data_IF_546635085897
#
_entry.id   IF_546635085897
#
_cell.length_a   1.000
_cell.length_b   1.000
_cell.length_c   1.000
_cell.angle_alpha   90.00
_cell.angle_beta   90.00
_cell.angle_gamma   90.00
#
_symmetry.space_group_name_H-M   'P 1'
#
loop_
_entity.id
_entity.type
_entity.pdbx_description
1 polymer ?
#
# COMPACT_ATOMS: atom_id res chain seq x y z
N UNK A 1 -13.55 17.88 30.13
CA UNK A 1 -12.92 16.97 28.77
C UNK A 1 -12.76 15.49 30.22
N UNK A 2 -14.00 14.60 29.69
CA UNK A 2 -13.87 13.18 30.78
C UNK A 2 -12.23 12.21 30.65
N UNK A 3 -11.98 12.16 31.83
CA UNK A 3 -10.79 11.45 31.82
C UNK A 3 -11.33 9.87 31.04
N UNK A 4 -12.29 9.47 31.37
CA UNK A 4 -12.92 8.19 30.64
C UNK A 4 -12.22 7.53 28.72
N UNK A 5 -12.34 8.59 28.22
CA UNK A 5 -11.85 9.04 26.92
C UNK A 5 -10.65 8.28 27.12
N UNK A 6 -9.77 8.40 28.13
CA UNK A 6 -7.93 7.70 27.72
C UNK A 6 -8.00 6.60 28.36
N UNK A 7 -9.19 5.77 28.91
CA UNK A 7 -9.05 4.29 29.05
C UNK A 7 -9.49 3.51 28.12
N UNK A 8 -9.75 3.62 27.03
CA UNK A 8 -10.78 3.28 25.99
C UNK A 8 -9.58 3.06 24.72
N UNK A 9 -8.57 4.50 24.94
CA UNK A 9 -7.66 4.81 23.77
C UNK A 9 -6.06 4.96 23.90
N UNK A 10 -5.17 4.77 23.36
CA UNK A 10 -4.11 4.61 23.42
C UNK A 10 -3.60 5.73 22.26
N UNK A 11 -2.23 5.94 22.34
CA UNK A 11 -1.93 7.26 21.21
C UNK A 11 -0.46 7.33 20.91
N UNK A 12 -0.65 7.15 19.34
CA UNK A 12 0.76 7.21 19.15
C UNK A 12 0.92 8.28 18.02
N UNK A 13 2.55 8.54 18.72
CA UNK A 13 3.47 9.95 18.26
C UNK A 13 3.55 9.30 16.95
N UNK A 14 3.36 9.89 15.28
CA UNK A 14 3.62 10.13 14.49
C UNK A 14 4.27 11.57 13.58
N UNK A 15 5.42 11.56 12.88
CA UNK A 15 5.80 12.76 12.53
C UNK A 15 4.88 13.23 10.93
N UNK A 16 4.22 12.13 10.86
CA UNK A 16 3.00 12.99 9.26
C UNK A 16 1.94 13.60 10.32
N UNK A 17 1.13 12.71 10.86
CA UNK A 17 -0.11 12.57 11.40
C UNK A 17 -0.18 13.65 12.51
N UNK A 18 1.11 13.67 13.63
CA UNK A 18 0.80 14.50 14.90
C UNK A 18 0.59 13.76 16.21
N UNK A 19 -0.94 13.09 15.87
CA UNK A 19 -0.99 11.61 16.98
C UNK A 19 -2.24 10.80 16.51
N UNK A 20 -1.85 9.68 16.51
CA UNK A 20 -2.62 8.60 15.78
C UNK A 20 -3.59 7.70 16.77
N UNK A 21 -5.06 7.98 17.42
CA UNK A 21 -5.27 7.79 18.05
C UNK A 21 -5.78 5.80 18.01
N UNK A 22 -5.78 5.05 18.90
CA UNK A 22 -6.15 3.49 18.56
C UNK A 22 -7.17 2.97 20.08
N UNK A 23 -7.85 2.04 19.58
CA UNK A 23 -8.42 1.19 20.69
C UNK A 23 -7.81 0.59 21.65
N UNK A 24 -7.40 0.58 22.86
CA UNK A 24 -6.99 -0.06 23.75
C UNK A 24 -7.67 -1.37 24.53
N UNK A 25 -7.09 -2.66 24.49
CA UNK A 25 -7.87 -3.75 25.27
C UNK A 25 -7.97 -3.03 26.57
N UNK A 26 -9.27 -3.46 26.97
CA UNK A 26 -9.94 -2.99 28.03
C UNK A 26 -9.81 -4.31 29.02
N UNK A 27 -9.14 -3.91 30.39
CA UNK A 27 -9.52 -4.55 31.74
C UNK A 27 -10.79 -5.35 31.55
N UNK A 28 -11.16 -5.99 32.88
CA UNK A 28 -12.99 -5.86 32.87
C UNK A 28 -13.59 -4.83 33.74
N UNK A 29 -12.76 -3.89 34.33
CA UNK A 29 -13.12 -2.75 35.32
C UNK A 29 -13.31 -1.85 34.31
N UNK A 30 -12.05 -2.07 33.19
CA UNK A 30 -12.73 -0.96 32.19
C UNK A 30 -13.73 -1.45 30.95
N UNK A 31 -13.77 -2.25 30.89
CA UNK A 31 -15.00 -2.66 30.29
C UNK A 31 -16.19 -2.56 30.60
N UNK A 32 -16.11 -2.81 31.96
CA UNK A 32 -17.55 -2.73 32.68
C UNK A 32 -17.70 -1.03 32.73
N UNK A 33 -16.99 -0.14 32.87
CA UNK A 33 -17.28 1.18 33.06
C UNK A 33 -17.16 1.74 31.83
N UNK A 34 -16.98 1.10 30.69
CA UNK A 34 -17.47 1.83 29.42
C UNK A 34 -18.55 1.20 28.60
N UNK A 35 -19.40 0.27 29.58
CA UNK A 35 -20.14 -0.89 28.79
C UNK A 35 -19.83 -1.72 27.63
N UNK A 36 -18.53 -2.12 27.65
CA UNK A 36 -18.48 -3.03 26.50
C UNK A 36 -18.08 -4.02 27.79
N UNK A 37 -17.73 -5.23 26.06
CA UNK A 37 -17.79 -7.01 27.09
C UNK A 37 -15.68 -7.20 26.77
N UNK A 38 -15.63 -7.91 28.29
CA UNK A 38 -14.21 -7.91 28.22
C UNK A 38 -13.41 -8.95 27.13
N UNK A 39 -14.22 -9.41 26.56
CA UNK A 39 -13.88 -10.28 25.61
C UNK A 39 -13.77 -9.60 24.34
N UNK A 40 -14.20 -8.25 23.58
CA UNK A 40 -13.78 -7.69 22.72
C UNK A 40 -12.82 -7.52 22.68
N UNK A 41 -12.33 -7.44 21.31
CA UNK A 41 -10.99 -7.15 20.94
C UNK A 41 -10.79 -5.42 20.50
N UNK A 42 -9.56 -5.33 20.57
CA UNK A 42 -8.68 -3.83 19.95
C UNK A 42 -8.35 -3.78 19.12
N UNK A 43 -7.87 -2.44 18.19
CA UNK A 43 -6.90 -2.12 17.09
C UNK A 43 -5.52 -2.40 17.75
N UNK A 44 -5.40 -2.56 19.34
CA UNK A 44 -3.92 -3.17 19.52
C UNK A 44 -3.75 -4.72 19.28
N UNK A 45 -5.01 -5.53 19.40
CA UNK A 45 -4.59 -6.97 19.21
C UNK A 45 -4.05 -7.04 17.42
N UNK A 46 -4.68 -6.36 17.05
CA UNK A 46 -4.36 -6.31 15.29
C UNK A 46 -2.92 -6.23 15.57
N UNK A 47 -1.92 -4.56 16.29
CA UNK A 47 -0.75 -4.55 16.16
C UNK A 47 -0.24 -5.19 17.08
N UNK A 48 -0.19 -5.98 17.56
CA UNK A 48 0.50 -6.72 18.13
C UNK A 48 0.63 -8.23 17.62
N UNK A 49 -0.29 -8.59 16.56
CA UNK A 49 -0.10 -10.19 15.52
C UNK A 49 0.90 -9.94 14.98
N UNK A 50 1.64 -11.07 15.04
CA UNK A 50 2.85 -11.54 14.65
C UNK A 50 2.81 -10.95 12.81
N UNK A 51 1.81 -11.17 12.28
CA UNK A 51 1.85 -10.48 11.12
C UNK A 51 2.11 -8.81 10.79
N UNK A 52 1.19 -7.99 11.59
CA UNK A 52 1.77 -6.97 11.53
C UNK A 52 2.98 -6.43 12.40
N UNK A 53 3.61 -7.14 13.11
CA UNK A 53 4.45 -6.76 14.07
C UNK A 53 5.96 -7.16 12.70
N UNK A 54 5.86 -7.82 12.07
CA UNK A 54 6.45 -8.49 10.87
C UNK A 54 6.60 -7.23 9.88
N UNK A 55 5.84 -6.38 9.53
CA UNK A 55 5.68 -5.23 8.79
C UNK A 55 6.67 -4.23 9.51
N UNK A 56 7.31 -4.06 10.64
CA UNK A 56 8.59 -3.27 11.45
C UNK A 56 9.97 -3.82 10.35
N UNK A 57 9.58 -5.47 10.05
CA UNK A 57 11.24 -5.47 9.58
C UNK A 57 10.90 -5.90 7.96
N UNK A 58 10.40 -4.72 7.51
CA UNK A 58 10.02 -4.81 5.40
C UNK A 58 9.68 -3.14 5.59
N UNK A 59 11.02 -2.88 5.34
CA UNK A 59 11.13 -1.32 4.39
C UNK A 59 10.27 -0.73 3.62
N UNK A 60 9.41 0.51 3.94
CA UNK A 60 9.05 1.24 2.47
C UNK A 60 9.26 1.38 1.32
N UNK A 61 10.70 1.85 1.12
CA UNK A 61 11.51 2.27 0.55
C UNK A 61 12.41 1.19 -0.17
N UNK A 62 12.22 -0.06 0.00
CA UNK A 62 13.02 -0.81 -0.78
C UNK A 62 14.68 -0.71 -0.59
N UNK A 63 15.33 -0.87 -1.95
CA UNK A 63 16.77 -0.07 -2.11
C UNK A 63 17.04 1.32 -1.84
N UNK A 64 15.59 2.26 -2.55
CA UNK A 64 16.20 3.40 -1.49
C UNK A 64 16.96 4.04 -0.77
N UNK A 65 16.98 2.87 0.39
CA UNK A 65 17.39 3.47 1.60
C UNK A 65 18.92 3.03 1.85
N UNK A 66 19.35 2.65 0.32
CA UNK A 66 20.78 2.57 0.24
C UNK A 66 21.32 4.56 -0.27
N UNK A 67 20.66 4.51 -0.97
CA UNK A 67 20.86 5.92 -1.54
C UNK A 67 20.24 7.31 -0.54
N UNK A 68 18.89 7.32 0.28
CA UNK A 68 18.30 8.14 0.88
C UNK A 68 19.16 7.79 2.43
N UNK A 69 19.56 8.38 3.37
CA UNK A 69 20.23 7.48 4.26
C UNK A 69 19.09 7.65 5.22
N UNK A 70 18.39 8.58 5.59
CA UNK A 70 17.42 8.57 6.54
C UNK A 70 15.51 8.05 5.82
N UNK A 71 15.75 7.01 4.96
CA UNK A 71 14.75 6.29 4.17
C UNK A 71 14.51 5.38 4.81
N UNK A 72 14.56 4.61 6.65
CA UNK A 72 14.42 3.74 7.06
C UNK A 72 12.86 3.32 7.58
N UNK A 73 12.33 4.22 7.56
CA UNK A 73 10.86 3.78 8.15
C UNK A 73 9.87 2.32 7.78
N UNK A 74 9.61 1.63 8.26
CA UNK A 74 8.91 0.84 7.60
C UNK A 74 7.31 0.27 7.66
N UNK A 75 7.16 -0.35 6.38
CA UNK A 75 5.63 -0.52 6.47
C UNK A 75 4.77 -0.67 7.99
N UNK A 76 4.94 -0.90 8.67
CA UNK A 76 4.12 -0.75 10.06
C UNK A 76 4.00 0.82 10.10
N UNK A 77 4.98 1.74 10.26
CA UNK A 77 4.59 2.94 10.65
C UNK A 77 3.96 3.76 9.51
N UNK A 78 4.05 2.93 7.93
CA UNK A 78 3.23 3.30 6.90
C UNK A 78 1.55 3.00 7.11
N UNK A 79 1.31 1.59 7.49
CA UNK A 79 0.31 1.30 7.75
C UNK A 79 -0.49 1.77 9.45
N UNK A 80 0.13 2.65 9.78
CA UNK A 80 -0.21 3.07 10.97
C UNK A 80 -1.47 4.63 10.48
N UNK A 81 -0.07 4.82 9.21
CA UNK A 81 -0.74 6.36 8.54
C UNK A 81 -1.81 6.52 8.06
N UNK A 82 -1.83 5.09 7.10
CA UNK A 82 -3.08 5.03 6.16
C UNK A 82 -4.42 4.47 7.17
N UNK A 83 -4.15 3.59 8.08
CA UNK A 83 -5.07 3.56 9.22
C UNK A 83 -5.63 4.84 9.88
N UNK A 84 -5.05 5.41 10.38
CA UNK A 84 -5.58 6.84 10.96
C UNK A 84 -6.20 7.86 9.40
N UNK A 85 -6.11 8.09 8.24
CA UNK A 85 -6.45 8.45 6.85
C UNK A 85 -6.88 7.71 6.88
N UNK A 86 -7.52 6.93 6.56
CA UNK A 86 -8.91 5.93 6.17
C UNK A 86 -10.08 6.32 7.45
N UNK A 87 -9.43 6.20 8.73
CA UNK A 87 -10.69 7.38 9.68
C UNK A 87 -11.33 7.99 9.26
N UNK A 88 -10.29 9.37 9.04
CA UNK A 88 -10.89 10.82 9.06
C UNK A 88 -11.62 10.51 7.85
N UNK A 89 -11.01 9.94 6.86
CA UNK A 89 -12.07 10.03 5.38
C UNK A 89 -13.48 9.49 6.27
N UNK A 90 -13.63 8.08 6.75
CA UNK A 90 -14.67 7.43 7.06
C UNK A 90 -15.71 8.30 7.64
N UNK A 91 -15.16 8.97 8.50
CA UNK A 91 -15.68 9.87 9.44
C UNK A 91 -16.68 11.22 8.84
N UNK A 92 -15.41 11.70 8.39
CA UNK A 92 -16.20 13.00 6.96
C UNK A 92 -17.03 12.53 6.10
N UNK A 93 -16.77 10.97 5.28
CA UNK A 93 -17.82 10.35 4.43
C UNK A 93 -19.21 10.17 5.06
N UNK A 94 -19.28 9.57 6.41
CA UNK A 94 -20.30 8.87 7.12
C UNK A 94 -21.74 10.00 7.05
N UNK A 95 -21.92 10.75 6.80
CA UNK A 95 -23.01 11.18 7.11
C UNK A 95 -23.91 11.74 5.58
N UNK A 96 -23.27 12.02 4.50
CA UNK A 96 -23.23 12.16 2.72
C UNK A 96 -23.69 10.32 2.70
N UNK A 97 -22.83 9.21 3.20
CA UNK A 97 -22.74 7.90 2.88
C UNK A 97 -24.51 7.65 3.12
N UNK A 98 -24.57 7.55 5.11
CA UNK A 98 -26.08 7.62 5.24
C UNK A 98 -27.19 7.96 4.79
N UNK A 99 -26.46 9.76 4.36
CA UNK A 99 -28.15 9.86 3.29
C UNK A 99 -28.31 9.25 2.34
N UNK A 100 -27.45 8.81 1.65
CA UNK A 100 -27.46 8.13 -0.01
C UNK A 100 -27.56 6.67 0.01
N UNK A 101 -27.31 5.81 1.39
CA UNK A 101 -28.13 4.36 1.68
C UNK A 101 -29.62 4.65 2.01
N UNK A 102 -30.11 5.87 2.98
CA UNK A 102 -31.60 6.16 3.46
C UNK A 102 -32.67 6.67 2.44
N UNK A 103 -31.45 6.72 1.09
CA UNK A 103 -32.44 7.25 0.58
C UNK A 103 -32.89 6.23 -1.17
N UNK A 104 -32.15 5.44 -0.84
CA UNK A 104 -32.30 4.19 -1.39
C UNK A 104 -32.96 3.07 -0.70
N UNK A 105 -33.69 3.08 0.48
CA UNK A 105 -34.20 2.35 1.35
C UNK A 105 -33.16 1.34 1.70
N UNK A 106 -31.94 1.36 1.56
CA UNK A 106 -31.16 0.32 2.45
C UNK A 106 -30.51 0.14 3.26
N UNK A 107 -30.07 -0.56 4.14
CA UNK A 107 -29.60 -0.63 5.31
C UNK A 107 -28.52 0.46 5.55
N UNK A 108 -28.37 1.44 6.75
CA UNK A 108 -27.59 2.33 6.98
C UNK A 108 -26.79 1.92 8.32
N UNK A 109 -25.42 1.18 7.89
CA UNK A 109 -24.68 0.74 8.85
C UNK A 109 -24.08 2.08 10.14
N UNK A 110 -24.05 1.63 11.34
CA UNK A 110 -23.28 2.51 12.72
C UNK A 110 -22.17 2.89 12.01
N UNK A 111 -21.41 4.52 12.38
CA UNK A 111 -20.27 5.59 11.96
C UNK A 111 -19.58 4.51 12.85
N UNK A 112 -19.29 3.56 13.81
CA UNK A 112 -18.41 3.43 14.48
C UNK A 112 -18.29 1.89 13.75
N UNK A 113 -18.75 1.21 12.72
CA UNK A 113 -18.69 -0.08 12.10
C UNK A 113 -17.56 0.77 10.47
N UNK A 114 -18.49 2.21 10.17
CA UNK A 114 -17.89 2.07 9.08
C UNK A 114 -16.50 2.88 8.96
N UNK A 115 -16.31 3.26 10.07
CA UNK A 115 -15.10 3.81 10.82
C UNK A 115 -13.74 2.84 10.37
N UNK A 116 -14.07 1.93 11.52
CA UNK A 116 -13.75 0.72 11.90
C UNK A 116 -12.98 -0.15 11.05
N UNK A 117 -13.96 -0.50 9.87
CA UNK A 117 -13.73 -1.00 8.67
C UNK A 117 -13.12 -0.73 8.26
N UNK A 118 -12.95 0.71 7.50
CA UNK A 118 -11.78 1.48 7.05
C UNK A 118 -10.26 1.83 7.39
N UNK A 119 -10.37 1.94 9.02
CA UNK A 119 -9.32 1.80 9.74
C UNK A 119 -8.67 0.36 9.44
N UNK A 120 -9.41 -0.45 10.28
CA UNK A 120 -8.73 -1.91 9.29
C UNK A 120 -8.17 -2.61 8.27
N UNK A 121 -8.88 -1.57 7.17
CA UNK A 121 -8.39 -2.03 5.65
C UNK A 121 -7.82 -1.18 5.56
N UNK A 122 -7.21 -0.08 6.26
CA UNK A 122 -5.93 0.94 5.68
C UNK A 122 -4.71 0.27 6.45
N UNK A 123 -4.92 -0.23 7.74
CA UNK A 123 -4.11 -1.08 8.69
C UNK A 123 -3.74 -1.99 7.87
N UNK A 124 -4.00 -2.95 7.45
CA UNK A 124 -3.40 -4.13 6.83
C UNK A 124 -3.35 -4.06 5.28
N UNK A 125 -3.79 -3.26 4.71
CA UNK A 125 -3.55 -3.06 2.70
C UNK A 125 -2.21 -3.36 2.69
N UNK A 126 -1.23 -3.63 3.23
CA UNK A 126 0.24 -4.15 3.03
C UNK A 126 0.55 -5.38 3.69
N UNK A 127 -0.11 -5.56 4.62
CA UNK A 127 0.40 -7.39 5.34
C UNK A 127 0.81 -8.05 4.58
N UNK A 128 0.25 -8.08 3.12
CA UNK A 128 1.26 -9.70 2.42
C UNK A 128 2.27 -9.39 2.14
N UNK A 129 2.85 -8.20 1.98
CA UNK A 129 3.74 -7.94 1.49
C UNK A 129 5.13 -8.83 1.72
N UNK A 130 6.23 -9.12 1.03
CA UNK A 130 7.16 -9.67 1.47
C UNK A 130 8.72 -8.81 1.54
N UNK A 131 9.61 -9.26 1.71
CA UNK A 131 11.08 -8.62 1.84
C UNK A 131 11.09 -8.01 0.55
N UNK A 132 11.52 -6.76 0.82
CA UNK A 132 11.93 -5.45 -0.57
C UNK A 132 10.55 -5.07 -1.42
N UNK A 133 9.28 -5.47 -0.52
CA UNK A 133 8.04 -5.40 -1.09
C UNK A 133 7.48 -5.28 -2.79
N UNK A 134 7.56 -4.29 -3.32
CA UNK A 134 6.93 -4.70 -4.66
C UNK A 134 8.32 -5.55 -5.70
N UNK A 135 9.59 -5.33 -5.71
CA UNK A 135 10.58 -6.14 -5.53
C UNK A 135 10.24 -7.66 -5.85
N UNK A 136 9.87 -8.51 -4.44
CA UNK A 136 9.09 -9.08 -3.78
C UNK A 136 8.32 -9.85 -5.45
N UNK A 137 7.43 -9.38 -5.26
CA UNK A 137 6.33 -9.34 -6.15
C UNK A 137 6.66 -9.54 -7.53
N UNK A 138 7.37 -8.66 -8.17
CA UNK A 138 7.97 -8.99 -9.53
C UNK A 138 8.80 -9.90 -9.29
N UNK A 139 9.65 -9.98 -8.56
CA UNK A 139 10.82 -11.05 -8.54
C UNK A 139 10.49 -12.78 -8.14
N UNK A 140 9.59 -12.46 -7.03
CA UNK A 140 9.18 -13.86 -6.45
C UNK A 140 7.35 -14.18 -6.98
N UNK A 141 6.74 -13.62 -6.30
CA UNK A 141 5.00 -13.61 -6.54
C UNK A 141 4.58 -14.29 -8.01
N UNK A 142 4.88 -13.15 -9.00
CA UNK A 142 4.77 -13.55 -10.15
C UNK A 142 4.94 -14.75 -10.77
N UNK A 143 5.52 -15.63 -10.45
CA UNK A 143 6.44 -17.02 -10.62
C UNK A 143 5.09 -18.07 -10.29
N UNK A 144 4.18 -17.59 -9.23
CA UNK A 144 3.00 -18.75 -8.92
C UNK A 144 2.03 -18.16 -9.33
N UNK A 145 1.00 -19.01 -9.46
CA UNK A 145 -0.44 -18.57 -10.12
C UNK A 145 -1.47 -17.70 -8.41
N UNK A 146 -2.52 -17.13 -8.90
CA UNK A 146 -3.11 -16.43 -7.53
C UNK A 146 -3.93 -17.47 -7.29
N UNK A 147 -4.46 -17.43 -6.08
CA UNK A 147 -5.30 -18.17 -5.51
C UNK A 147 -6.91 -18.25 -6.65
N UNK A 148 -7.66 -18.85 -6.31
CA UNK A 148 -8.40 -19.47 -7.71
C UNK A 148 -9.96 -18.16 -7.05
N UNK A 149 -10.63 -17.11 -7.62
CA UNK A 149 -11.30 -16.21 -6.90
C UNK A 149 -12.06 -15.64 -8.20
N UNK A 150 -13.59 -15.98 -8.01
CA UNK A 150 -14.40 -15.88 -9.04
C UNK A 150 -14.53 -14.26 -9.75
N UNK A 151 -13.85 -13.33 -8.64
CA UNK A 151 -14.54 -12.11 -8.66
C UNK A 151 -12.94 -11.22 -9.23
N UNK A 152 -12.04 -12.19 -9.90
CA UNK A 152 -10.92 -12.23 -10.70
C UNK A 152 -10.89 -12.93 -12.19
N UNK A 153 -10.24 -12.31 -13.03
CA UNK A 153 -9.60 -13.12 -14.17
C UNK A 153 -9.03 -14.08 -14.07
N UNK A 154 -9.60 -15.53 -14.89
CA UNK A 154 -8.57 -16.63 -15.24
C UNK A 154 -7.11 -16.42 -15.44
N UNK A 155 -6.40 -16.84 -14.87
CA UNK A 155 -4.81 -16.79 -15.02
C UNK A 155 -4.05 -15.47 -14.15
N UNK A 156 -4.76 -14.80 -13.13
CA UNK A 156 -3.78 -13.32 -12.65
C UNK A 156 -2.30 -14.45 -11.85
N UNK A 157 -1.28 -13.53 -11.91
CA UNK A 157 -0.54 -14.00 -10.87
C UNK A 157 -0.71 -13.53 -9.58
N UNK A 158 -0.27 -13.88 -8.31
CA UNK A 158 -0.19 -13.73 -6.87
C UNK A 158 1.03 -12.73 -6.70
N UNK A 159 0.19 -11.96 -6.03
CA UNK A 159 0.68 -10.48 -5.73
C UNK A 159 -0.27 -10.22 -3.98
N UNK A 160 1.19 -9.19 -3.83
CA UNK A 160 1.15 -8.94 -2.04
C UNK A 160 -0.53 -8.70 -1.47
N UNK A 161 -1.61 -7.99 -2.64
CA UNK A 161 -2.96 -7.72 -2.29
C UNK A 161 -3.74 -9.48 -2.21
N UNK A 162 -3.25 -10.29 -2.69
CA UNK A 162 -3.58 -11.68 -2.43
C UNK A 162 -3.33 -12.19 -1.74
N UNK A 163 -1.85 -12.67 -1.29
CA UNK A 163 -1.52 -12.45 0.42
C UNK A 163 -2.28 -11.45 1.23
N UNK A 164 -2.22 -9.94 1.35
CA UNK A 164 -2.79 -9.54 2.71
C UNK A 164 -4.81 -10.58 2.80
N UNK A 165 -5.37 -10.48 1.46
CA UNK A 165 -6.94 -10.87 1.43
C UNK A 165 -6.85 -12.44 2.28
N UNK A 166 -5.29 -13.52 2.11
CA UNK A 166 -5.77 -14.55 2.92
C UNK A 166 -5.03 -14.62 4.22
N UNK A 167 -4.14 -13.17 4.48
CA UNK A 167 -4.04 -13.05 6.11
C UNK A 167 -4.98 -12.60 6.45
N UNK A 168 -5.57 -11.54 6.21
CA UNK A 168 -7.02 -11.25 6.74
C UNK A 168 -8.13 -12.05 7.08
N UNK A 169 -8.26 -12.99 5.99
CA UNK A 169 -9.47 -13.84 6.19
C UNK A 169 -9.01 -15.24 6.81
N UNK A 170 -7.69 -15.57 7.29
CA UNK A 170 -7.49 -16.84 7.91
C UNK A 170 -6.80 -16.84 8.86
N UNK A 171 -5.75 -15.64 8.91
CA UNK A 171 -4.95 -15.52 10.76
C UNK A 171 -5.72 -14.31 11.00
N UNK A 172 -6.16 -13.48 10.74
CA UNK A 172 -6.56 -12.03 11.49
C UNK A 172 -7.77 -11.98 11.69
N UNK A 173 -8.90 -13.11 11.11
CA UNK A 173 -10.32 -12.88 11.00
C UNK A 173 -10.51 -13.19 12.59
N UNK A 174 -10.25 -13.57 13.48
CA UNK A 174 -10.13 -13.94 14.98
C UNK A 174 -10.37 -12.68 15.62
N UNK A 175 -9.90 -12.16 15.61
CA UNK A 175 -9.46 -10.72 16.37
C UNK A 175 -10.42 -9.45 15.44
N UNK A 176 -10.78 -9.64 13.95
CA UNK A 176 -11.22 -8.51 13.25
C UNK A 176 -12.74 -9.08 13.65
N UNK A 177 -13.17 -10.03 14.12
CA UNK A 177 -14.96 -10.43 14.28
C UNK A 177 -15.10 -10.11 15.77
N UNK A 178 -14.20 -9.59 16.75
CA UNK A 178 -14.43 -9.31 17.82
C UNK A 178 -14.13 -7.91 17.74
N UNK A 179 -13.77 -6.89 17.30
CA UNK A 179 -14.09 -5.75 16.93
C UNK A 179 -15.28 -5.25 17.32
N UNK A 180 -15.32 -4.24 18.06
CA UNK A 180 -16.84 -3.64 18.22
C UNK A 180 -17.02 -2.27 18.45
N UNK A 181 -15.99 -1.51 18.23
CA UNK A 181 -15.73 0.21 18.21
C UNK A 181 -14.53 0.42 17.31
N UNK A 182 -14.82 1.96 16.94
CA UNK A 182 -13.88 2.94 16.31
C UNK A 182 -12.86 3.35 17.68
N UNK A 183 -11.70 4.27 17.74
CA UNK A 183 -11.48 5.39 18.69
C UNK A 183 -12.48 6.69 18.41
N UNK A 184 -12.50 7.15 19.56
CA UNK A 184 -13.36 8.40 19.23
C UNK A 184 -13.46 8.80 20.51
N UNK A 185 -14.53 10.47 20.36
CA UNK A 185 -15.02 11.22 21.72
C UNK A 185 -16.20 9.92 22.24
N UNK A 186 -16.52 10.33 23.51
CA UNK A 186 -17.31 9.37 24.28
C UNK A 186 -19.26 9.74 23.78
N UNK A 187 -19.18 9.83 22.68
CA UNK A 187 -20.35 10.41 22.06
C UNK A 187 -21.73 9.20 21.83
N UNK A 188 -20.35 8.17 22.24
CA UNK A 188 -21.74 6.66 21.79
C UNK A 188 -21.58 6.17 20.21
N UNK A 189 -20.73 7.37 19.62
CA UNK A 189 -21.30 7.01 18.15
C UNK A 189 -20.02 6.21 17.23
N UNK A 190 -19.16 6.12 18.27
CA UNK A 190 -17.70 5.09 18.22
C UNK A 190 -18.08 3.37 18.35
N UNK A 191 -18.92 3.06 19.18
CA UNK A 191 -19.17 1.81 19.12
C UNK A 191 -20.61 1.29 17.92
N UNK A 192 -20.39 -0.18 18.01
CA UNK A 192 -21.50 -0.64 16.95
C UNK A 192 -22.55 -0.75 17.00
N UNK A 193 -23.71 -0.88 16.32
CA UNK A 193 -24.81 -1.39 16.75
C UNK A 193 -24.94 -3.07 17.43
N UNK A 194 -25.65 -2.96 17.78
CA UNK A 194 -25.47 -4.54 18.75
C UNK A 194 -25.55 -5.67 17.96
N UNK A 195 -26.13 -5.74 16.86
CA UNK A 195 -26.28 -7.38 15.54
C UNK A 195 -24.98 -6.75 14.93
N UNK A 196 -24.20 -6.15 14.96
CA UNK A 196 -23.21 -5.50 13.43
C UNK A 196 -21.81 -5.99 13.94
N UNK A 197 -21.36 -6.25 13.24
CA UNK A 197 -19.77 -7.14 13.23
C UNK A 197 -18.99 -6.44 11.54
N UNK A 198 -17.38 -6.58 12.56
CA UNK A 198 -16.85 -6.52 10.80
C UNK A 198 -16.69 -7.80 10.10
N UNK A 199 -17.24 -8.19 8.84
CA UNK A 199 -16.63 -9.22 8.08
C UNK A 199 -15.50 -9.36 7.52
N UNK A 200 -14.42 -10.13 8.03
CA UNK A 200 -13.06 -9.98 7.37
C UNK A 200 -12.90 -9.88 6.02
N UNK A 201 -14.11 -10.58 5.12
CA UNK A 201 -13.85 -10.30 3.92
C UNK A 201 -14.55 -8.69 3.14
N UNK A 202 -15.21 -8.29 3.94
CA UNK A 202 -15.22 -6.56 3.40
C UNK A 202 -13.71 -6.11 3.76
N UNK A 203 -12.78 -6.23 4.30
CA UNK A 203 -11.55 -5.88 4.60
C UNK A 203 -11.04 -6.39 3.56
N UNK A 204 -10.86 -7.64 3.33
CA UNK A 204 -10.02 -8.25 2.05
C UNK A 204 -10.35 -7.92 0.44
N UNK A 205 -11.76 -7.53 0.33
CA UNK A 205 -12.38 -7.14 -0.86
C UNK A 205 -11.96 -5.23 -0.64
N UNK A 206 -11.49 -4.75 0.04
CA UNK A 206 -11.39 -3.32 -0.04
C UNK A 206 -9.91 -3.07 -0.12
N UNK A 207 -9.13 -4.19 0.25
CA UNK A 207 -7.37 -4.08 0.22
C UNK A 207 -6.96 -5.06 -1.38
N UNK A 208 -8.04 -6.27 -1.64
CA UNK A 208 -7.84 -6.61 -3.00
C UNK A 208 -8.56 -6.35 -3.91
N UNK A 209 -9.32 -5.42 -3.80
CA UNK A 209 -9.75 -4.41 -5.10
C UNK A 209 -10.25 -5.27 -6.65
N UNK A 210 -10.87 -6.49 -6.38
CA UNK A 210 -11.51 -7.30 -7.26
C UNK A 210 -12.10 -6.00 -7.95
N UNK A 211 -11.87 -6.10 -9.57
CA UNK A 211 -12.61 -5.40 -10.36
C UNK A 211 -14.04 -6.09 -11.03
N UNK A 212 -14.44 -7.16 -10.35
CA UNK A 212 -16.07 -7.59 -10.31
C UNK A 212 -16.67 -7.53 -9.34
N UNK A 213 -17.75 -7.28 -9.42
CA UNK A 213 -18.99 -6.54 -8.10
C UNK A 213 -19.27 -7.75 -7.92
N UNK A 214 -18.78 -8.10 -6.25
CA UNK A 214 -19.92 -8.91 -5.60
C UNK A 214 -20.70 -8.64 -4.60
N UNK A 215 -21.84 -9.13 -5.41
CA UNK A 215 -23.09 -9.05 -4.55
C UNK A 215 -23.05 -9.06 -3.17
N UNK A 216 -22.41 -10.14 -2.49
CA UNK A 216 -22.33 -10.28 -1.17
C UNK A 216 -21.83 -9.66 -0.11
N UNK A 217 -20.89 -8.18 -0.76
CA UNK A 217 -20.45 -7.27 -0.41
C UNK A 217 -21.60 -6.10 -0.16
N UNK A 218 -21.72 -6.01 1.16
CA UNK A 218 -22.68 -4.40 1.32
C UNK A 218 -21.86 -3.36 0.57
N UNK A 219 -22.98 -2.79 -0.32
CA UNK A 219 -23.28 -1.26 -1.16
C UNK A 219 -22.16 -0.55 -0.45
N UNK A 220 -22.45 -0.02 0.86
CA UNK A 220 -21.47 1.33 2.08
C UNK A 220 -20.53 0.57 1.22
N UNK A 221 -19.66 -0.73 1.59
CA UNK A 221 -18.11 -1.21 1.38
C UNK A 221 -17.96 -0.75 0.30
N UNK A 222 -18.28 -1.00 -1.13
CA UNK A 222 -18.62 -0.63 -2.30
C UNK A 222 -18.24 0.90 -2.64
N UNK A 223 -19.04 1.44 -2.44
CA UNK A 223 -19.08 2.86 -2.38
C UNK A 223 -17.80 3.64 -1.77
N UNK A 224 -17.51 2.98 -0.78
CA UNK A 224 -15.82 3.61 -0.23
C UNK A 224 -14.50 2.80 -1.01
N UNK A 225 -14.40 1.93 -1.42
CA UNK A 225 -13.53 1.02 -2.15
C UNK A 225 -12.50 2.26 -2.51
N UNK A 226 -13.26 3.29 -3.20
CA UNK A 226 -12.34 4.11 -3.90
C UNK A 226 -11.20 5.17 -3.38
N UNK A 227 -11.33 5.34 -2.07
CA UNK A 227 -10.68 5.06 -0.96
C UNK A 227 -9.54 4.42 -0.96
N UNK A 228 -9.31 2.90 -1.30
CA UNK A 228 -7.98 2.46 -1.42
C UNK A 228 -8.07 2.30 -2.72
N UNK A 229 -8.61 2.45 -3.62
CA UNK A 229 -8.55 1.72 -5.20
C UNK A 229 -8.74 3.21 -6.11
N UNK A 230 -8.82 4.53 -5.92
CA UNK A 230 -9.03 5.54 -6.56
C UNK A 230 -7.89 6.77 -7.15
N UNK A 231 -8.20 7.73 -7.83
CA UNK A 231 -7.26 8.51 -8.38
C UNK A 231 -6.60 8.88 -7.21
N UNK A 232 -6.67 9.30 -5.90
CA UNK A 232 -6.08 9.20 -4.74
C UNK A 232 -6.39 8.22 -3.51
N UNK A 233 -5.52 7.71 -3.14
CA UNK A 233 -6.43 6.66 -1.92
C UNK A 233 -5.56 6.89 -0.78
N UNK A 234 -5.86 6.79 0.18
CA UNK A 234 -5.64 6.84 2.06
C UNK A 234 -4.75 6.73 2.16
N UNK A 235 -4.10 5.39 1.09
CA UNK A 235 -2.05 4.94 0.80
C UNK A 235 -1.05 5.97 0.65
N UNK A 236 -1.54 6.36 -0.53
CA UNK A 236 -0.75 7.32 -1.41
C UNK A 236 -1.16 8.89 -0.35
N UNK A 237 -2.32 9.07 0.66
CA UNK A 237 -1.99 10.48 0.97
C UNK A 237 -0.96 10.44 2.10
N UNK A 238 -0.84 8.80 2.65
CA UNK A 238 0.43 8.73 3.78
C UNK A 238 1.52 8.86 3.38
N UNK A 239 1.48 7.84 2.02
CA UNK A 239 3.21 7.59 1.75
C UNK A 239 4.07 8.55 1.15
N UNK A 240 2.85 9.36 0.19
CA UNK A 240 3.53 10.85 -0.62
C UNK A 240 4.04 11.65 0.84
N UNK A 241 3.51 11.94 2.00
CA UNK A 241 4.04 13.27 2.60
C UNK A 241 5.12 12.08 3.47
N UNK A 242 5.03 10.97 4.11
CA UNK A 242 5.64 10.23 4.58
C UNK A 242 7.16 9.85 4.04
N UNK A 243 7.34 9.31 2.69
CA UNK A 243 8.31 9.17 2.09
C UNK A 243 9.22 10.42 1.96
N UNK A 244 8.44 11.47 1.41
CA UNK A 244 9.29 13.43 0.77
C UNK A 244 9.81 13.69 2.77
N UNK A 245 8.99 13.18 3.67
CA UNK A 245 9.23 13.59 5.27
C UNK A 245 10.72 12.89 5.69
N UNK A 246 10.72 11.87 5.13
CA UNK A 246 11.78 10.37 5.67
C UNK A 246 12.76 10.35 4.46
N UNK A 247 12.58 10.72 3.18
CA UNK A 247 13.93 11.17 2.97
C UNK A 247 14.77 12.80 2.44
N UNK A 248 13.71 13.32 3.39
CA UNK A 248 14.09 14.85 2.81
C UNK A 248 13.87 15.46 1.69
N UNK A 249 13.30 14.44 0.74
CA UNK A 249 12.76 15.33 -0.72
C UNK A 249 11.78 16.27 -0.52
N UNK A 250 11.64 17.77 -0.86
CA UNK A 250 10.88 18.44 0.00
C UNK A 250 10.26 19.06 -1.63
N UNK A 251 8.64 18.50 -1.34
CA UNK A 251 7.33 18.39 -2.18
C UNK A 251 6.45 19.74 -1.98
N UNK A 252 5.84 20.24 -2.99
CA UNK A 252 4.96 21.30 -2.95
C UNK A 252 3.83 21.00 -1.44
N UNK A 253 3.24 21.71 -1.14
CA UNK A 253 2.61 21.58 -0.23
C UNK A 253 1.35 20.58 0.04
N UNK A 254 0.62 19.66 0.48
CA UNK A 254 -0.55 19.16 -0.23
C UNK A 254 -1.21 19.35 0.75
N UNK A 255 -2.56 19.39 0.71
CA UNK A 255 -3.68 20.34 0.92
C UNK A 255 -4.77 18.72 1.03
N UNK A 256 -4.19 18.15 2.01
CA UNK A 256 -5.37 16.91 2.02
C UNK A 256 -6.83 17.24 3.10
N UNK A 257 -6.76 17.81 3.96
CA UNK A 257 -7.96 18.45 4.05
C UNK A 257 -8.75 19.18 3.81
N UNK A 258 -8.00 19.75 2.20
CA UNK A 258 -8.87 20.78 1.81
C UNK A 258 -9.53 19.48 0.72
N UNK A 259 -9.19 18.37 0.60
CA UNK A 259 -9.42 17.30 -0.55
C UNK A 259 -10.35 16.46 0.30
N UNK A 260 -10.18 16.26 1.41
CA UNK A 260 -10.93 15.57 2.23
C UNK A 260 -12.53 16.53 2.86
N UNK A 261 -12.33 17.63 3.17
CA UNK A 261 -13.50 18.94 3.38
C UNK A 261 -14.41 18.72 1.86
N UNK A 262 -13.80 18.66 0.88
CA UNK A 262 -14.23 18.94 -0.11
C UNK A 262 -15.23 17.75 -0.68
N UNK A 263 -14.81 16.70 -0.52
CA UNK A 263 -15.56 15.04 -0.85
C UNK A 263 -16.74 14.40 0.22
N UNK A 264 -17.25 14.11 -0.81
CA UNK A 264 -18.86 13.52 -0.66
C UNK A 264 -19.04 12.47 -0.71
N UNK A 265 -20.11 11.65 -0.54
CA UNK A 265 -20.90 10.15 -1.26
C UNK A 265 -22.07 11.30 -2.56
N UNK A 266 -21.80 11.14 -3.54
CA UNK A 266 -23.15 11.48 -3.97
C UNK A 266 -23.73 10.44 -4.97
N UNK A 267 -24.66 10.88 -6.12
CA UNK A 267 -25.35 9.99 -6.52
C UNK A 267 -24.45 8.97 -7.65
N UNK A 268 -22.90 9.02 -7.91
CA UNK A 268 -22.43 8.54 -8.43
C UNK A 268 -21.29 7.97 -8.00
N UNK A 269 -21.21 7.72 -6.54
CA UNK A 269 -20.42 7.57 -5.40
C UNK A 269 -19.35 8.02 -4.78
N UNK A 270 -18.23 8.14 -4.91
CA UNK A 270 -17.40 9.42 -4.18
C UNK A 270 -17.26 10.13 -5.00
N UNK A 271 -17.17 11.49 -4.80
CA UNK A 271 -17.51 12.92 -5.32
C UNK A 271 -16.24 13.97 -4.66
N UNK A 272 -15.63 14.30 -5.68
CA UNK A 272 -15.06 16.01 -5.32
C UNK A 272 -15.80 17.11 -5.54
N UNK A 273 -15.91 17.91 -5.00
CA UNK A 273 -16.45 19.43 -5.32
C UNK A 273 -15.65 20.39 -6.34
N UNK A 274 -16.11 20.84 -7.23
CA UNK A 274 -14.80 21.21 -7.94
C UNK A 274 -14.41 22.33 -7.61
N UNK A 275 -14.16 23.30 -6.23
CA UNK A 275 -13.38 23.73 -5.78
C UNK A 275 -11.71 23.34 -5.12
N UNK A 276 -11.85 21.88 -5.33
CA UNK A 276 -10.91 21.43 -4.63
C UNK A 276 -10.04 20.40 -5.61
N UNK A 277 -10.43 20.56 -6.80
CA UNK A 277 -9.45 20.05 -7.92
C UNK A 277 -8.25 20.78 -7.97
N UNK A 278 -7.76 21.97 -8.05
CA UNK A 278 -6.45 22.48 -7.77
C UNK A 278 -5.89 21.52 -6.73
N UNK A 279 -6.36 21.33 -5.02
CA UNK A 279 -5.92 20.33 -4.55
C UNK A 279 -5.26 19.36 -5.11
N UNK A 280 -5.88 18.74 -5.56
CA UNK A 280 -6.10 17.31 -6.25
C UNK A 280 -5.04 17.50 -7.37
N UNK A 281 -4.92 18.49 -8.18
CA UNK A 281 -3.90 18.29 -9.30
C UNK A 281 -2.55 19.18 -8.75
N UNK A 282 -2.15 19.65 -7.34
CA UNK A 282 -1.62 19.84 -6.81
C UNK A 282 -0.72 18.19 -5.87
N UNK A 283 -1.54 17.43 -4.91
CA UNK A 283 -1.33 16.16 -4.68
C UNK A 283 -0.40 15.30 -6.07
N UNK A 284 -1.14 15.49 -6.92
CA UNK A 284 -0.78 14.24 -8.25
C UNK A 284 0.78 14.88 -8.85
N UNK A 285 0.60 15.96 -8.91
CA UNK A 285 2.18 16.58 -9.61
C UNK A 285 3.06 16.05 -7.82
N UNK A 286 2.64 16.48 -6.72
CA UNK A 286 3.92 16.13 -5.55
C UNK A 286 4.64 14.59 -5.43
N UNK A 287 3.16 13.83 -5.67
CA UNK A 287 3.28 12.33 -5.91
C UNK A 287 4.42 12.11 -7.19
N UNK A 288 4.05 12.48 -8.45
CA UNK A 288 4.83 12.46 -9.62
C UNK A 288 6.43 13.05 -9.59
N UNK A 289 6.54 14.05 -8.86
CA UNK A 289 7.40 14.45 -8.39
C UNK A 289 8.68 13.64 -7.71
N UNK A 290 8.10 13.15 -6.38
CA UNK A 290 8.45 12.22 -5.45
C UNK A 290 8.77 10.38 -6.37
N UNK A 291 7.81 10.47 -7.24
CA UNK A 291 8.27 9.09 -8.25
C UNK A 291 9.79 9.83 -8.93
N UNK A 292 9.90 10.75 -9.87
CA UNK A 292 11.19 10.65 -10.14
C UNK A 292 12.23 11.39 -9.46
N UNK A 293 12.02 11.59 -8.39
CA UNK A 293 13.07 12.03 -7.28
C UNK A 293 13.98 11.04 -6.72
N UNK A 294 12.79 10.11 -6.10
CA UNK A 294 12.98 8.59 -5.28
C UNK A 294 13.09 7.15 -5.51
N UNK A 295 11.44 7.26 -6.30
CA UNK A 295 11.72 5.67 -6.27
C UNK A 295 12.33 5.45 -7.81
N UNK A 296 12.58 6.34 -8.74
CA UNK A 296 13.35 6.26 -10.00
C UNK A 296 14.30 6.85 -10.23
N UNK A 297 15.24 7.16 -9.26
CA UNK A 297 16.45 7.67 -8.69
C UNK A 297 17.65 6.59 -9.43
N UNK A 298 18.02 7.08 -9.84
CA UNK A 298 19.49 6.87 -11.30
C UNK A 298 20.41 5.75 -10.34
N UNK A 299 20.49 5.96 -9.16
CA UNK A 299 21.51 4.76 -8.64
C UNK A 299 20.92 3.60 -7.78
N UNK A 300 19.52 4.26 -7.08
CA UNK A 300 18.14 2.98 -6.69
C UNK A 300 18.16 2.15 -7.57
N UNK A 301 17.90 2.61 -9.07
CA UNK A 301 17.46 1.34 -10.32
C UNK A 301 19.10 0.83 -10.74
N UNK A 302 20.36 1.31 -10.42
CA UNK A 302 21.35 0.60 -10.58
C UNK A 302 21.60 -0.16 -9.56
N UNK A 303 21.36 -0.19 -8.19
CA UNK A 303 21.36 -1.15 -7.13
C UNK A 303 20.23 -2.46 -7.94
N UNK A 304 19.13 -1.80 -8.06
CA UNK A 304 17.69 -3.13 -8.54
C UNK A 304 18.46 -3.63 -9.59
N UNK A 305 19.22 -3.25 -10.54
CA UNK A 305 19.99 -4.50 -11.46
C UNK A 305 21.04 -5.11 -10.72
N UNK A 306 21.61 -4.63 -9.39
CA UNK A 306 22.31 -6.01 -9.22
C UNK A 306 21.63 -7.00 -8.43
N UNK A 307 20.34 -6.57 -7.53
CA UNK A 307 19.32 -7.09 -6.78
C UNK A 307 18.67 -8.01 -7.66
N UNK A 308 18.30 -7.70 -9.17
CA UNK A 308 17.49 -8.53 -10.08
C UNK A 308 18.42 -9.79 -10.17
N UNK A 309 19.73 -10.30 -9.98
CA UNK A 309 20.88 -11.12 -10.04
C UNK A 309 20.52 -11.65 -9.01
N UNK A 310 20.26 -11.14 -7.25
CA UNK A 310 20.48 -12.00 -6.52
C UNK A 310 19.72 -11.72 -5.43
N UNK A 311 18.22 -11.66 -5.93
CA UNK A 311 16.97 -11.78 -5.14
C UNK A 311 16.35 -13.11 -4.98
N UNK A 312 15.46 -13.41 -6.43
CA UNK A 312 14.88 -13.97 -6.20
C UNK A 312 15.75 -15.55 -6.22
N UNK A 313 17.22 -16.08 -6.39
CA UNK A 313 17.87 -17.18 -5.83
C UNK A 313 17.86 -17.32 -4.39
N UNK A 314 18.64 -15.67 -3.21
CA UNK A 314 18.32 -15.71 -2.36
C UNK A 314 17.32 -16.24 -1.33
N UNK A 315 15.73 -15.50 -1.91
CA UNK A 315 14.90 -16.03 -1.53
C UNK A 315 14.52 -17.29 -1.38
N UNK A 316 14.97 -17.74 -2.64
CA UNK A 316 14.71 -19.55 -2.74
C UNK A 316 15.63 -20.49 -2.02
N UNK A 317 16.71 -20.04 -1.72
CA UNK A 317 17.96 -20.69 -0.81
C UNK A 317 17.11 -20.28 0.54
N UNK A 318 16.31 -19.70 1.15
CA UNK A 318 16.14 -19.60 2.74
C UNK A 318 14.52 -20.38 2.59
N UNK A 319 13.42 -19.72 1.46
CA UNK A 319 12.20 -19.95 1.64
C UNK A 319 11.93 -21.36 0.77
N UNK A 320 12.33 -21.62 -0.36
CA UNK A 320 12.29 -22.41 -1.52
C UNK A 320 11.51 -21.85 -2.25
N UNK A 321 10.77 -23.09 -3.39
CA UNK A 321 9.75 -23.51 -4.33
C UNK A 321 8.72 -23.24 -4.18
N UNK A 322 8.13 -23.08 -2.58
CA UNK A 322 6.62 -23.50 -2.23
C UNK A 322 5.80 -21.88 -2.84
N UNK A 323 5.20 -21.65 -3.04
CA UNK A 323 3.58 -20.74 -3.30
C UNK A 323 3.83 -20.27 -1.60
N UNK A 324 4.32 -18.86 -1.69
CA UNK A 324 3.96 -17.75 -0.20
C UNK A 324 2.52 -18.21 0.34
N UNK A 325 1.46 -18.41 -0.78
CA UNK A 325 -0.31 -18.45 -0.17
C UNK A 325 -0.54 -20.53 0.38
N UNK A 326 0.48 -20.69 -0.02
CA UNK A 326 0.68 -22.54 0.73
C UNK A 326 0.99 -22.66 1.54
N UNK A 327 2.16 -21.81 2.00
CA UNK A 327 3.19 -21.97 3.06
C UNK A 327 3.13 -20.85 4.03
N UNK A 328 1.76 -20.16 4.87
CA UNK A 328 1.61 -18.51 5.42
C UNK A 328 2.43 -18.89 6.85
N UNK A 329 2.49 -19.66 7.45
CA UNK A 329 3.41 -20.04 8.47
C UNK A 329 4.78 -20.11 8.37
N UNK A 330 5.54 -20.35 6.97
CA UNK A 330 7.04 -20.27 6.40
C UNK A 330 6.78 -18.85 5.99
N UNK A 331 5.65 -18.54 5.27
CA UNK A 331 5.82 -16.39 4.79
C UNK A 331 5.77 -15.67 6.03
N UNK A 332 5.45 -15.93 7.02
CA UNK A 332 5.32 -15.00 7.96
C UNK A 332 6.92 -14.71 9.09
N UNK A 333 7.98 -15.91 8.51
CA UNK A 333 9.40 -15.75 9.38
C UNK A 333 10.23 -15.26 7.98
N UNK A 334 9.70 -15.18 6.84
CA UNK A 334 10.22 -14.60 5.46
C UNK A 334 10.07 -12.72 5.88
N UNK A 335 11.35 -12.27 6.33
CA UNK A 335 11.67 -10.56 6.23
C UNK A 335 12.88 -10.24 6.03
N UNK A 336 12.90 -8.71 5.54
CA UNK A 336 14.51 -8.33 5.23
C UNK A 336 15.72 -8.51 6.17
N UNK A 337 15.00 -9.05 7.43
CA UNK A 337 16.19 -9.19 8.57
C UNK A 337 16.74 -10.57 8.24
N UNK A 338 15.94 -11.18 7.89
CA UNK A 338 16.35 -12.68 7.34
C UNK A 338 16.44 -12.89 6.20
N UNK A 339 16.54 -12.17 5.01
CA UNK A 339 17.40 -12.28 4.17
C UNK A 339 18.63 -11.50 4.19
N UNK A 340 18.56 -10.26 4.76
CA UNK A 340 19.98 -9.41 4.41
C UNK A 340 21.02 -9.99 5.41
N UNK A 341 20.26 -10.97 6.64
CA UNK A 341 21.22 -11.31 7.50
C UNK A 341 21.79 -12.84 7.05
N UNK A 342 21.32 -13.29 5.71
CA UNK A 342 21.61 -14.19 4.94
C UNK A 342 22.58 -13.69 4.13
N UNK A 343 22.50 -12.55 3.56
CA UNK A 343 22.73 -12.49 2.21
C UNK A 343 24.22 -11.81 3.06
N UNK A 344 24.33 -11.27 4.19
CA UNK A 344 25.87 -10.76 4.65
C UNK A 344 27.00 -11.88 5.01
N UNK A 345 25.85 -12.99 5.00
CA UNK A 345 27.20 -14.47 5.25
C UNK A 345 27.49 -14.82 3.79
N UNK A 346 26.95 -14.66 2.96
CA UNK A 346 27.55 -15.20 1.62
C UNK A 346 27.84 -14.03 0.63
N UNK A 347 27.85 -13.02 0.91
CA UNK A 347 28.75 -12.05 0.52
C UNK A 347 30.30 -11.61 1.51
N UNK A 348 30.30 -12.13 2.37
CA UNK A 348 31.41 -13.16 3.00
C UNK A 348 32.10 -14.60 2.59
N UNK A 349 31.68 -15.13 1.87
CA UNK A 349 31.95 -16.20 1.14
C UNK A 349 31.73 -17.26 2.19
N UNK A 350 30.82 -17.13 2.89
CA UNK A 350 30.52 -18.12 3.44
C UNK A 350 29.13 -18.90 2.80
N UNK A 351 28.56 -19.83 3.22
CA UNK A 351 27.00 -20.80 2.40
C UNK A 351 26.94 -20.72 1.36
N UNK A 352 28.58 -21.21 0.63
CA UNK A 352 28.43 -20.89 -1.19
C UNK A 352 28.01 -22.72 -1.65
N UNK A 353 27.49 -22.71 -3.00
CA UNK A 353 27.31 -24.13 -3.49
C UNK A 353 27.61 -23.69 -4.90
N UNK A 354 27.98 -24.29 -5.81
CA UNK A 354 27.97 -24.43 -7.18
C UNK A 354 26.62 -24.93 -7.49
N UNK A 355 26.23 -25.81 -6.75
CA UNK A 355 24.82 -26.41 -6.78
C UNK A 355 23.56 -26.06 -5.63
N UNK A 356 23.16 -24.57 -5.53
CA UNK A 356 22.41 -24.82 -4.79
C UNK A 356 21.05 -25.25 -4.25
N UNK A 357 20.28 -25.83 -3.52
CA UNK A 357 18.94 -26.59 -3.62
C UNK A 357 18.04 -25.26 -2.45
N UNK A 358 16.90 -25.40 -3.32
CA UNK A 358 15.70 -24.73 -1.93
C UNK A 358 15.98 -25.17 -0.78
N UNK A 359 15.64 -24.27 -0.20
CA UNK A 359 15.95 -24.35 1.67
C UNK A 359 17.58 -24.70 2.10
N UNK A 360 18.45 -24.47 1.36
CA UNK A 360 19.34 -25.18 1.90
C UNK A 360 20.14 -24.08 2.54
N UNK A 361 19.80 -22.67 2.24
CA UNK A 361 20.73 -21.69 2.90
C UNK A 361 21.67 -21.02 2.16
N UNK A 362 22.10 -21.69 0.83
CA UNK A 362 23.09 -21.81 0.12
C UNK A 362 23.05 -20.90 -1.09
N UNK A 363 24.17 -20.34 -1.58
CA UNK A 363 24.16 -19.52 -3.10
C UNK A 363 25.25 -19.47 -3.84
N UNK A 364 25.10 -19.40 -4.96
CA UNK A 364 26.21 -19.66 -6.00
C UNK A 364 27.35 -18.29 -6.08
N UNK A 365 28.42 -18.25 -6.23
CA UNK A 365 29.42 -17.10 -6.06
C UNK A 365 29.11 -15.95 -6.63
N UNK A 366 28.04 -16.40 -7.51
CA UNK A 366 27.87 -15.29 -8.59
C UNK A 366 26.57 -14.46 -8.12
N UNK A 367 25.65 -14.84 -7.24
CA UNK A 367 24.90 -14.64 -6.64
C UNK A 367 25.13 -14.01 -5.15
N UNK A 368 25.98 -14.67 -4.67
CA UNK A 368 27.06 -13.59 -3.63
C UNK A 368 27.93 -12.18 -3.66
N UNK A 369 28.31 -12.16 -4.59
CA UNK A 369 28.67 -11.24 -5.57
C UNK A 369 27.89 -10.11 -6.10
N UNK A 370 26.66 -10.21 -6.29
CA UNK A 370 25.38 -9.59 -6.61
C UNK A 370 24.84 -8.81 -5.26
N UNK A 371 25.11 -9.39 -4.08
CA UNK A 371 24.69 -9.13 -2.82
C UNK A 371 25.35 -8.25 -2.02
N UNK A 372 27.12 -8.74 -2.54
CA UNK A 372 28.12 -8.05 -2.09
C UNK A 372 27.90 -6.85 -2.95
N UNK A 373 27.82 -6.56 -3.96
CA UNK A 373 27.70 -5.03 -4.69
C UNK A 373 26.49 -4.21 -3.97
N UNK A 374 25.23 -4.97 -3.66
CA UNK A 374 23.87 -3.86 -2.87
C UNK A 374 25.03 -3.87 -1.42
N UNK A 375 25.31 -4.46 -0.87
CA UNK A 375 25.47 -4.66 0.59
C UNK A 375 26.42 -3.37 1.36
N UNK A 376 27.37 -3.49 0.81
CA UNK A 376 28.90 -2.68 0.58
C UNK A 376 28.98 -1.58 -0.85
N UNK A 377 27.60 -1.51 -1.11
CA UNK A 377 27.33 0.12 -1.91
C UNK A 377 28.29 0.04 -3.08
N UNK A 378 28.75 -1.20 -4.16
CA UNK A 378 29.83 -1.13 -5.17
C UNK A 378 28.88 -1.59 -5.95
N UNK A 379 28.51 -0.44 -6.46
CA UNK A 379 26.95 -0.96 -7.62
C UNK A 379 27.95 -1.35 -8.83
N UNK A 380 27.77 -1.91 -10.01
CA UNK A 380 28.45 -3.02 -11.06
C UNK A 380 27.71 -2.82 -11.97
N UNK A 381 27.01 -1.39 -12.11
CA UNK A 381 25.87 -1.13 -13.13
C UNK A 381 26.45 0.37 -13.04
N UNK A 382 26.70 0.83 -14.14
CA UNK A 382 26.62 2.65 -14.46
C UNK A 382 26.02 3.15 -15.48
N UNK A 383 25.43 4.20 -14.93
CA UNK A 383 24.87 5.03 -15.76
C UNK A 383 25.20 5.24 -16.96
N UNK A 384 25.18 5.48 -18.55
CA UNK A 384 25.64 6.21 -19.72
C UNK A 384 24.65 7.34 -19.95
N UNK A 385 23.75 6.90 -20.07
CA UNK A 385 22.44 7.52 -21.17
C UNK A 385 21.11 7.46 -20.62
N UNK A 386 20.97 8.99 -20.93
CA UNK A 386 19.09 8.99 -19.80
C UNK A 386 17.79 9.02 -20.90
N UNK A 387 16.70 9.04 -20.91
CA UNK A 387 15.93 9.48 -22.03
C UNK A 387 14.80 9.61 -20.71
N UNK A 388 13.95 10.67 -21.08
CA UNK A 388 13.03 11.42 -20.56
C UNK A 388 11.80 11.76 -21.21
N UNK A 389 10.53 11.74 -21.08
CA UNK A 389 8.92 12.30 -21.82
C UNK A 389 8.06 12.20 -21.27
N UNK A 390 7.38 12.72 -21.39
CA UNK A 390 5.72 12.76 -20.78
C UNK A 390 4.85 12.77 -21.73
N UNK A 391 4.63 11.79 -21.95
CA UNK A 391 2.67 11.03 -22.72
C UNK A 391 1.19 11.79 -22.51
N UNK A 392 1.05 12.68 -23.40
CA UNK A 392 -0.51 12.67 -23.23
C UNK A 392 -1.79 12.05 -23.34
N UNK A 393 -0.74 11.13 -24.46
CA UNK A 393 -2.17 10.27 -25.42
C UNK A 393 -1.31 8.73 -24.82
N UNK A 394 -2.12 7.49 -25.77
CA UNK A 394 -1.69 6.08 -25.76
C UNK A 394 -0.39 6.43 -26.85
N UNK A 395 -0.06 7.05 -26.69
CA UNK A 395 1.01 6.73 -28.70
C UNK A 395 2.25 6.54 -27.60
N UNK A 396 2.44 5.85 -26.59
CA UNK A 396 3.23 6.03 -25.43
C UNK A 396 4.44 4.42 -26.48
N UNK A 397 6.35 4.79 -26.81
CA UNK A 397 6.87 3.68 -27.70
C UNK A 397 7.00 2.27 -26.86
N UNK A 398 6.98 1.35 -27.53
CA UNK A 398 7.08 -0.14 -27.24
C UNK A 398 8.97 -0.61 -26.46
N UNK A 399 9.65 0.45 -27.09
CA UNK A 399 10.94 0.11 -27.50
C UNK A 399 11.34 1.80 -27.23
N UNK A 400 12.81 1.71 -26.33
CA UNK A 400 13.47 2.90 -26.40
C UNK A 400 15.17 2.73 -27.13
N UNK A 401 15.19 1.44 -27.61
CA UNK A 401 16.22 0.79 -28.47
C UNK A 401 16.68 2.17 -29.49
N UNK A 402 15.73 2.55 -30.28
CA UNK A 402 15.97 4.17 -31.02
C UNK A 402 16.84 5.47 -29.97
N UNK A 403 16.72 5.63 -28.90
CA UNK A 403 17.39 6.85 -28.27
C UNK A 403 18.51 6.07 -27.57
N UNK A 404 18.67 4.85 -26.86
CA UNK A 404 19.36 4.36 -25.74
C UNK A 404 20.38 3.36 -26.20
N UNK A 405 20.27 2.58 -27.56
CA UNK A 405 20.82 1.33 -28.22
C UNK A 405 20.40 0.30 -27.68
N UNK A 406 20.66 -1.01 -28.18
CA UNK A 406 20.15 -2.21 -27.88
C UNK A 406 20.54 -2.36 -26.65
N UNK A 407 20.67 -3.33 -25.47
CA UNK A 407 20.38 -4.50 -24.73
C UNK A 407 21.41 -5.03 -25.25
N UNK A 408 22.65 -5.51 -24.31
CA UNK A 408 23.36 -6.59 -24.91
C UNK A 408 23.55 -7.15 -23.21
N UNK A 409 22.96 -8.53 -23.17
CA UNK A 409 23.03 -9.41 -22.11
C UNK A 409 24.28 -9.63 -21.09
N UNK A 410 24.20 -9.25 -19.84
CA UNK A 410 25.26 -9.04 -18.74
C UNK A 410 26.10 -8.03 -18.81
N UNK A 411 26.39 -7.03 -20.47
CA UNK A 411 27.05 -6.14 -20.07
C UNK A 411 26.32 -4.81 -20.63
N UNK A 412 24.84 -4.94 -21.05
CA UNK A 412 24.54 -3.59 -21.09
C UNK A 412 23.13 -4.06 -20.71
N UNK A 413 22.68 -3.01 -19.61
CA UNK A 413 20.72 -2.94 -19.89
C UNK A 413 20.33 -1.69 -19.98
N UNK A 414 19.07 -2.19 -20.61
CA UNK A 414 18.07 -0.98 -20.89
C UNK A 414 16.60 -0.84 -19.91
N UNK A 415 17.13 -0.29 -18.78
CA UNK A 415 15.97 0.22 -17.74
C UNK A 415 14.87 0.82 -17.95
N UNK A 416 13.71 0.87 -18.06
CA UNK A 416 12.59 1.60 -18.15
C UNK A 416 11.85 1.39 -17.14
N UNK A 417 11.39 2.52 -16.55
CA UNK A 417 10.75 2.44 -15.52
C UNK A 417 9.10 3.54 -16.02
N UNK A 418 8.22 3.77 -15.42
CA UNK A 418 6.90 4.30 -15.40
C UNK A 418 6.29 4.95 -14.56
N UNK A 419 5.72 6.18 -14.37
CA UNK A 419 4.48 7.07 -13.72
C UNK A 419 3.82 7.56 -14.35
N UNK A 420 2.50 6.43 -13.67
CA UNK A 420 1.13 7.18 -13.67
C UNK A 420 0.82 8.68 -12.88
N UNK A 421 0.71 9.52 -13.53
CA UNK A 421 0.73 10.92 -12.88
C UNK A 421 -0.97 10.91 -12.16
N UNK A 422 -1.26 10.25 -13.18
CA UNK A 422 -3.19 10.12 -13.56
C UNK A 422 -3.58 9.33 -12.65
N UNK A 423 -3.11 8.27 -12.35
CA UNK A 423 -3.53 6.77 -11.70
C UNK A 423 -4.61 6.51 -12.17
N UNK A 424 -5.01 6.91 -13.33
CA UNK A 424 -6.42 6.59 -14.32
C UNK A 424 -6.28 5.27 -15.16
N UNK A 425 -6.40 4.19 -14.52
CA UNK A 425 -6.11 2.58 -16.19
C UNK A 425 -7.54 2.57 -16.44
N UNK A 426 -7.66 3.21 -17.79
CA UNK A 426 -8.79 2.91 -18.05
C UNK A 426 -10.39 3.22 -18.00
N UNK A 427 -11.28 3.05 -18.57
CA UNK A 427 -12.39 3.28 -18.07
C UNK A 427 -13.27 3.06 -16.67
N UNK A 428 -12.51 2.12 -16.27
CA UNK A 428 -13.03 2.14 -14.55
C UNK A 428 -12.45 3.36 -13.76
N UNK A 429 -11.68 3.88 -13.84
CA UNK A 429 -11.24 5.13 -12.90
C UNK A 429 -12.12 6.01 -13.20
N UNK A 430 -12.61 6.34 -14.18
CA UNK A 430 -13.80 7.64 -14.74
C UNK A 430 -14.74 7.91 -13.66
N UNK A 431 -15.19 6.26 -12.90
CA UNK A 431 -16.10 5.34 -12.47
C UNK A 431 -15.71 5.98 -10.94
N UNK A 432 -14.10 5.91 -10.57
CA UNK A 432 -13.97 5.86 -9.03
C UNK A 432 -13.91 6.88 -8.39
N UNK A 433 -14.34 8.23 -9.03
CA UNK A 433 -14.54 9.83 -9.00
C UNK A 433 -15.07 10.67 -9.50
N UNK A 434 -16.12 10.80 -9.03
CA UNK A 434 -16.93 12.12 -9.81
C UNK A 434 -16.67 13.92 -9.41
N UNK A 435 -16.69 14.43 -10.44
CA UNK A 435 -16.71 15.98 -9.61
C UNK A 435 -18.13 16.81 -9.81
N UNK A 436 -18.19 16.94 -9.23
CA UNK A 436 -19.97 18.13 -8.99
C UNK A 436 -19.39 19.78 -9.49
N UNK A 437 -19.86 20.13 -10.18
CA UNK A 437 -19.64 21.98 -10.26
C UNK A 437 -20.29 22.72 -9.36
N UNK A 438 -19.51 23.89 -9.42
CA UNK A 438 -19.47 24.85 -8.35
C UNK A 438 -21.47 25.40 -8.70
N UNK A 439 -21.65 25.51 -10.03
CA UNK A 439 -23.12 26.03 -10.45
C UNK A 439 -24.00 24.94 -10.21
N UNK A 440 -24.24 23.70 -9.87
CA UNK A 440 -25.25 22.95 -9.72
C UNK A 440 -25.04 22.09 -11.23
N UNK A 441 -23.81 22.11 -11.79
CA UNK A 441 -23.97 21.51 -12.87
C UNK A 441 -23.60 19.91 -12.16
N UNK A 442 -23.94 18.90 -13.12
CA UNK A 442 -24.01 17.54 -13.27
C UNK A 442 -22.53 17.21 -13.20
N UNK A 443 -22.27 16.23 -12.00
CA UNK A 443 -21.15 15.14 -11.41
C UNK A 443 -20.56 14.97 -13.10
N UNK A 444 -19.38 14.59 -13.07
CA UNK A 444 -18.79 14.32 -14.40
C UNK A 444 -17.00 13.51 -14.00
N UNK A 445 -16.39 12.57 -14.60
CA UNK A 445 -15.17 12.12 -14.72
C UNK A 445 -14.37 12.94 -14.17
N UNK A 446 -13.14 12.46 -13.35
CA UNK A 446 -12.06 13.60 -13.41
C UNK A 446 -11.10 13.64 -13.99
N UNK A 447 -10.97 12.74 -14.99
CA UNK A 447 -10.29 12.35 -16.45
C UNK A 447 -10.53 13.55 -16.82
N UNK A 448 -11.56 14.07 -17.39
CA UNK A 448 -11.58 15.34 -17.73
C UNK A 448 -11.22 16.57 -17.59
N UNK A 449 -10.30 16.93 -16.29
CA UNK A 449 -10.18 17.61 -15.29
C UNK A 449 -8.64 18.10 -15.16
N UNK A 450 -8.19 16.51 -14.81
CA UNK A 450 -6.57 16.52 -14.81
C UNK A 450 -5.92 16.59 -16.29
N UNK A 451 -6.09 16.84 -16.98
CA UNK A 451 -5.92 16.85 -18.52
C UNK A 451 -4.07 17.32 -18.32
N UNK A 452 -3.65 18.66 -17.64
CA UNK A 452 -2.81 19.19 -17.35
C UNK A 452 -1.26 18.14 -17.32
N UNK A 453 -1.85 16.84 -16.36
CA UNK A 453 -0.63 16.08 -16.33
C UNK A 453 -1.13 15.08 -17.65
N UNK A 454 0.75 14.57 -17.72
CA UNK A 454 0.68 13.74 -18.52
C UNK A 454 0.34 12.24 -18.17
N UNK A 455 -0.55 11.41 -18.99
CA UNK A 455 -0.67 10.28 -18.79
C UNK A 455 0.60 9.03 -18.22
N UNK A 456 1.83 9.40 -19.20
CA UNK A 456 2.89 8.45 -18.35
C UNK A 456 3.90 9.33 -18.20
N UNK A 457 4.69 9.38 -16.94
CA UNK A 457 5.82 9.95 -17.77
C UNK A 457 6.92 8.64 -17.46
N UNK A 458 7.81 8.14 -18.87
CA UNK A 458 8.55 7.60 -18.47
C UNK A 458 10.14 8.30 -18.31
N UNK A 459 10.83 7.16 -17.85
CA UNK A 459 12.34 7.14 -17.42
C UNK A 459 12.91 6.09 -18.22
N UNK A 460 13.75 6.04 -19.20
CA UNK A 460 14.71 5.00 -19.93
C UNK A 460 16.04 5.59 -19.62
N UNK A 461 16.36 4.13 -19.18
CA UNK A 461 18.10 4.47 -18.48
C UNK A 461 18.84 3.52 -19.59
N UNK A 462 20.06 3.81 -20.12
CA UNK A 462 21.24 2.88 -20.39
C UNK A 462 21.97 2.79 -19.31
N UNK A 463 22.34 1.37 -18.73
CA UNK A 463 23.52 0.98 -18.04
C UNK A 463 24.11 0.31 -18.29
N UNK A 464 25.79 0.34 -17.88
CA UNK A 464 26.61 -0.75 -18.60
C UNK A 464 27.03 -0.81 -17.62
N UNK A 465 27.81 -2.58 -17.46
CA UNK A 465 28.23 -2.92 -16.52
C UNK A 465 30.00 -2.89 -16.08
N UNK A 466 30.56 -2.71 -15.01
CA UNK A 466 31.70 -2.36 -14.59
C UNK A 466 32.88 -3.35 -15.03
#
# INVERSE_FOLDING_TARGET
>A
MDAERYRAVNLISDPIHGYIELTKRLTADGAAATGHAPEEAAEEDLLDSPWLQRLRRISQLQSARWVFPTAEHSRFSHGLGVMHEAGLWARHLYPSLATRLGSDGGPVPSEGLVVETLRVAGLLHDVGHGPFAHFFDHAVLEGFPAPADPRRPAGKRLAHEDLSALIIERELAPIITKLRRAPGDSAGRDAFAADEAIDPRWVSFLVSKPPLVDPSVPEWVRLLQPLLSGVFTVDNLDYVRRDAYMTGVRIAAVDVERLRHYSFIGARGLTLYEPAVGALESFLGARQFLYQQVYLHRTVRGIDLDMKEAFAPGVRAIFGDTSPADDLAAYLELDEYTLLHQAARWSRGQDLSPNPQPRDGTVTPAVAEAWRAVLFRSPRWQMEEEFRADYFDEAMPTSFEANLGTAVPGEVEIDVAYCDPRHVEGDAADRLLAVEGSNGREARPISSLILKLPLYSVVARRYRRR
#
